data_IF_286514540146
#
_entry.id   IF_286514540146
#
_cell.length_a   1.000
_cell.length_b   1.000
_cell.length_c   1.000
_cell.angle_alpha   90.00
_cell.angle_beta   90.00
_cell.angle_gamma   90.00
#
_symmetry.space_group_name_H-M   'P 1'
#
loop_
_entity.id
_entity.type
_entity.pdbx_description
1 polymer ?
#
# COMPACT_ATOMS: atom_id res chain seq x y z
N UNK A 1 27.44 40.43 10.54
CA UNK A 1 28.53 38.96 10.20
C UNK A 1 27.33 37.74 10.52
N UNK A 2 27.54 37.72 9.19
CA UNK A 2 27.10 36.71 9.23
C UNK A 2 28.17 34.93 9.59
N UNK A 3 27.57 34.40 10.50
CA UNK A 3 28.46 33.72 11.20
C UNK A 3 28.39 32.49 10.18
N UNK A 4 29.74 32.21 9.61
CA UNK A 4 30.07 30.83 8.81
C UNK A 4 29.61 29.69 9.14
N UNK A 5 28.67 29.19 9.46
CA UNK A 5 28.32 27.87 10.09
C UNK A 5 27.06 27.89 9.57
N UNK A 6 26.05 29.10 9.67
CA UNK A 6 24.61 28.94 8.64
C UNK A 6 25.06 28.36 6.94
N UNK A 7 26.45 28.62 6.27
CA UNK A 7 26.22 28.22 4.98
C UNK A 7 26.64 27.17 4.54
N UNK A 8 27.81 26.22 5.67
CA UNK A 8 28.17 25.06 5.39
C UNK A 8 26.68 23.94 5.48
N UNK A 9 25.15 24.35 6.74
CA UNK A 9 24.27 23.14 6.88
C UNK A 9 23.30 23.71 5.50
N UNK A 10 23.30 24.52 4.49
CA UNK A 10 22.72 25.28 3.47
C UNK A 10 23.58 24.12 2.05
N UNK A 11 24.60 23.82 2.25
CA UNK A 11 25.14 23.26 1.44
C UNK A 11 25.10 21.76 1.23
N UNK A 12 25.20 20.91 2.09
CA UNK A 12 24.79 19.76 3.17
C UNK A 12 23.49 19.58 2.17
N UNK A 13 22.77 20.23 3.27
CA UNK A 13 21.07 19.84 2.37
C UNK A 13 20.97 20.08 0.90
N UNK A 14 21.01 21.18 0.26
CA UNK A 14 21.13 20.67 -0.82
C UNK A 14 21.79 19.61 -1.87
N UNK A 15 23.15 18.98 -1.36
CA UNK A 15 23.82 17.79 -2.21
C UNK A 15 22.88 16.72 -1.48
N UNK A 16 22.10 16.44 -0.75
CA UNK A 16 21.46 15.48 -0.44
C UNK A 16 20.22 15.45 -1.12
N UNK A 17 19.40 16.65 -1.54
CA UNK A 17 18.64 17.14 -2.21
C UNK A 17 18.91 16.88 -3.94
N UNK A 18 20.28 16.61 -4.32
CA UNK A 18 20.42 16.28 -5.46
C UNK A 18 21.37 15.38 -6.04
N UNK A 19 21.47 14.55 -4.94
CA UNK A 19 21.57 12.60 -4.96
C UNK A 19 20.51 12.47 -5.86
N UNK A 20 20.88 12.54 -7.32
CA UNK A 20 20.43 11.81 -8.66
C UNK A 20 19.36 10.41 -8.08
N UNK A 21 18.31 10.39 -8.47
CA UNK A 21 17.47 9.35 -8.67
C UNK A 21 17.84 8.43 -9.89
N UNK A 22 17.63 7.12 -9.50
CA UNK A 22 18.29 6.48 -11.06
C UNK A 22 17.51 6.65 -12.14
N UNK A 23 17.61 6.99 -13.32
CA UNK A 23 16.89 6.85 -14.47
C UNK A 23 16.28 5.98 -14.37
N UNK A 24 15.26 5.55 -14.75
CA UNK A 24 14.41 4.08 -14.84
C UNK A 24 14.34 4.28 -16.64
N UNK A 25 14.88 3.51 -17.28
CA UNK A 25 14.63 3.53 -18.82
C UNK A 25 13.37 2.45 -18.79
N UNK A 26 12.34 3.25 -19.36
CA UNK A 26 11.39 1.86 -19.65
C UNK A 26 11.67 0.98 -20.78
N UNK A 27 11.67 -0.42 -20.26
CA UNK A 27 11.89 -1.64 -21.25
C UNK A 27 10.88 -1.89 -22.17
N UNK A 28 11.44 -2.85 -23.21
CA UNK A 28 10.59 -2.88 -24.65
C UNK A 28 9.16 -3.58 -24.09
N UNK A 29 8.07 -3.39 -24.85
CA UNK A 29 6.87 -4.42 -24.82
C UNK A 29 6.96 -5.80 -25.02
N UNK A 30 6.18 -6.61 -24.24
CA UNK A 30 5.62 -7.89 -24.14
C UNK A 30 4.21 -8.36 -25.06
N UNK A 31 5.27 -9.64 -25.53
CA UNK A 31 3.89 -9.73 -26.98
C UNK A 31 2.91 -10.88 -26.02
N UNK A 32 1.35 -11.07 -26.41
CA UNK A 32 0.65 -11.45 -25.41
C UNK A 32 0.30 -13.30 -24.71
N UNK A 33 0.43 -13.50 -23.90
CA UNK A 33 0.30 -15.15 -23.58
C UNK A 33 -0.91 -16.11 -23.47
N UNK A 34 -0.80 -17.68 -23.67
CA UNK A 34 -1.88 -17.58 -22.98
C UNK A 34 -1.94 -18.65 -21.76
N UNK A 35 -2.72 -19.09 -21.09
CA UNK A 35 -2.55 -20.13 -19.52
C UNK A 35 -1.90 -20.99 -19.47
N UNK A 36 -0.80 -21.21 -18.44
CA UNK A 36 -0.90 -21.85 -17.59
C UNK A 36 0.57 -21.68 -16.42
N UNK A 37 0.54 -22.38 -15.40
CA UNK A 37 0.81 -22.46 -14.16
C UNK A 37 2.15 -21.82 -14.04
N UNK A 38 2.40 -20.93 -13.38
CA UNK A 38 4.02 -20.39 -12.54
C UNK A 38 4.49 -19.50 -13.65
N UNK A 39 5.53 -18.71 -12.95
CA UNK A 39 6.73 -18.48 -13.97
C UNK A 39 7.18 -19.56 -14.56
N UNK A 40 7.68 -19.43 -15.40
CA UNK A 40 8.65 -20.53 -16.42
C UNK A 40 9.80 -20.10 -15.98
N UNK A 41 10.80 -21.68 -16.09
CA UNK A 41 11.77 -21.76 -15.59
C UNK A 41 12.72 -20.37 -16.02
N UNK A 42 13.49 -19.93 -14.98
CA UNK A 42 14.17 -18.98 -16.30
C UNK A 42 13.77 -17.40 -16.13
N UNK A 43 12.57 -17.65 -15.44
CA UNK A 43 11.91 -15.99 -15.03
C UNK A 43 12.23 -14.30 -14.28
N UNK A 44 13.48 -15.41 -14.02
CA UNK A 44 14.01 -13.99 -12.58
C UNK A 44 15.49 -14.16 -13.24
N UNK A 45 15.81 -12.56 -12.93
CA UNK A 45 17.71 -12.29 -13.17
C UNK A 45 18.44 -13.69 -12.42
N UNK A 46 19.40 -14.26 -13.03
CA UNK A 46 20.11 -15.15 -12.41
C UNK A 46 20.88 -14.45 -11.12
N UNK A 47 21.18 -15.03 -10.28
CA UNK A 47 22.28 -14.32 -9.24
C UNK A 47 21.41 -13.49 -7.70
N UNK A 48 20.01 -12.96 -7.48
CA UNK A 48 19.08 -13.04 -6.63
C UNK A 48 18.78 -14.05 -5.78
N UNK A 49 19.70 -14.02 -4.48
CA UNK A 49 18.79 -15.18 -3.65
C UNK A 49 17.51 -15.57 -3.94
N UNK A 50 17.12 -16.89 -3.56
CA UNK A 50 15.69 -17.17 -3.25
C UNK A 50 14.80 -16.77 -2.60
N UNK A 51 15.47 -16.04 -0.95
CA UNK A 51 15.18 -15.74 0.04
C UNK A 51 14.77 -13.93 0.05
N UNK A 52 15.16 -13.36 -1.04
CA UNK A 52 14.59 -12.00 -1.60
C UNK A 52 13.38 -12.20 -2.39
N UNK A 53 13.10 -13.42 -3.18
CA UNK A 53 11.75 -13.65 -3.82
C UNK A 53 10.90 -14.46 -3.70
N UNK A 54 10.82 -15.21 -2.41
CA UNK A 54 9.93 -16.03 -1.95
C UNK A 54 9.39 -15.05 -0.66
N UNK A 55 7.98 -14.76 -0.82
CA UNK A 55 7.10 -14.11 -0.23
C UNK A 55 7.14 -14.46 0.93
N UNK A 56 7.70 -13.52 2.02
CA UNK A 56 7.95 -14.26 3.42
C UNK A 56 6.90 -15.09 3.74
N UNK A 57 7.42 -15.95 4.11
CA UNK A 57 6.30 -17.48 4.80
C UNK A 57 5.35 -16.81 6.19
N UNK A 58 4.21 -16.69 5.84
CA UNK A 58 3.35 -16.53 6.44
C UNK A 58 3.56 -15.34 7.66
N UNK A 59 3.50 -13.89 7.11
CA UNK A 59 3.76 -12.88 8.18
C UNK A 59 2.90 -13.01 9.76
N UNK A 60 3.82 -12.86 10.63
CA UNK A 60 3.39 -13.43 11.68
C UNK A 60 2.33 -12.90 12.67
N UNK A 61 1.98 -11.70 12.00
CA UNK A 61 0.26 -11.45 12.28
C UNK A 61 0.84 -10.18 13.69
N UNK A 62 2.03 -10.38 13.68
CA UNK A 62 2.93 -9.64 15.25
C UNK A 62 2.80 -8.12 14.85
N UNK A 63 3.11 -8.02 13.84
CA UNK A 63 2.87 -6.45 13.05
C UNK A 63 1.73 -6.22 13.43
N UNK A 64 0.69 -6.43 12.84
CA UNK A 64 -0.80 -5.99 12.61
C UNK A 64 -1.35 -6.13 14.16
N UNK A 65 -1.11 -7.24 15.00
CA UNK A 65 -1.60 -7.26 16.39
C UNK A 65 -0.88 -6.35 17.18
N UNK A 66 0.20 -5.76 16.91
CA UNK A 66 0.68 -4.62 17.59
C UNK A 66 0.48 -3.21 17.13
N UNK A 67 0.18 -3.58 16.44
CA UNK A 67 -0.87 -1.75 15.72
C UNK A 67 -1.72 -1.60 16.03
N UNK A 68 -2.79 -2.81 15.78
CA UNK A 68 -3.92 -2.72 16.78
C UNK A 68 -3.97 -2.30 18.28
N UNK A 69 -3.08 -2.94 18.18
CA UNK A 69 -3.16 -2.89 20.56
C UNK A 69 -2.54 -1.83 20.97
N UNK A 70 -1.62 -1.32 20.34
CA UNK A 70 -1.09 0.37 20.81
C UNK A 70 -2.23 1.28 20.61
N UNK A 71 -3.15 1.26 19.35
CA UNK A 71 -4.57 1.79 19.45
C UNK A 71 -5.53 1.56 20.47
N UNK A 72 -5.60 0.22 21.43
CA UNK A 72 -6.23 0.45 21.64
C UNK A 72 -8.03 -0.67 20.82
N UNK A 73 -7.48 -0.97 19.99
CA UNK A 73 -8.49 -1.39 18.86
C UNK A 73 -8.85 -3.12 19.09
N UNK A 74 -8.13 -3.60 19.74
CA UNK A 74 -8.34 -5.02 19.90
C UNK A 74 -9.60 -5.17 21.07
N UNK A 75 -10.48 -6.00 21.17
CA UNK A 75 -10.98 -6.33 22.36
C UNK A 75 -10.31 -7.84 23.25
N UNK A 76 -10.87 -8.33 24.00
CA UNK A 76 -10.17 -9.18 25.07
C UNK A 76 -9.71 -10.76 24.91
N UNK A 77 -10.36 -10.61 23.52
CA UNK A 77 -9.98 -11.92 22.13
C UNK A 77 -8.74 -11.94 21.35
N UNK A 78 -8.34 -10.75 21.16
CA UNK A 78 -7.19 -10.20 20.30
C UNK A 78 -8.20 -9.46 18.59
N UNK A 79 -9.46 -10.02 18.83
CA UNK A 79 -10.51 -9.64 17.62
C UNK A 79 -10.33 -8.15 17.57
N UNK A 80 -10.40 -8.05 16.61
CA UNK A 80 -10.83 -6.35 16.17
C UNK A 80 -11.91 -5.64 16.73
N UNK A 81 -11.66 -4.54 17.46
CA UNK A 81 -12.90 -3.57 17.75
C UNK A 81 -13.21 -2.80 16.61
N UNK A 82 -14.36 -3.27 16.09
CA UNK A 82 -14.81 -2.32 14.39
C UNK A 82 -15.23 -1.43 14.62
N UNK A 83 -16.01 -0.96 15.78
CA UNK A 83 -16.71 0.14 16.28
C UNK A 83 -15.24 1.51 16.46
N UNK A 84 -14.64 0.75 17.37
CA UNK A 84 -13.81 1.62 17.80
C UNK A 84 -12.15 2.29 16.33
N UNK A 85 -12.37 1.04 15.37
CA UNK A 85 -11.99 1.13 14.15
C UNK A 85 -12.23 2.13 13.66
N UNK A 86 -13.36 1.93 13.07
CA UNK A 86 -14.06 3.04 12.15
C UNK A 86 -14.03 4.44 12.84
N UNK A 87 -14.14 4.77 14.18
CA UNK A 87 -14.26 5.99 14.71
C UNK A 87 -12.49 6.64 14.71
N UNK A 88 -11.56 5.37 14.82
CA UNK A 88 -10.08 5.66 14.97
C UNK A 88 -9.58 6.25 13.23
N UNK A 89 -10.48 5.66 12.12
CA UNK A 89 -10.20 6.50 10.91
C UNK A 89 -10.96 7.76 10.80
N UNK A 90 -11.81 7.93 11.32
CA UNK A 90 -12.55 9.15 11.45
C UNK A 90 -11.51 9.96 11.80
N UNK A 91 -11.27 9.86 13.33
CA UNK A 91 -10.74 11.03 13.80
C UNK A 91 -9.14 11.26 13.26
N UNK A 92 -8.57 10.16 12.31
CA UNK A 92 -7.68 10.32 11.93
C UNK A 92 -7.49 11.09 10.19
N UNK A 93 -8.77 10.50 9.54
CA UNK A 93 -8.81 11.25 8.45
C UNK A 93 -9.03 12.99 9.20
N UNK A 94 -9.96 13.29 9.84
CA UNK A 94 -10.03 14.73 10.51
C UNK A 94 -8.96 15.82 10.44
N UNK A 95 -8.15 14.30 11.52
CA UNK A 95 -6.76 15.20 11.59
C UNK A 95 -5.87 15.81 10.27
N UNK A 96 -6.05 14.77 9.03
CA UNK A 96 -5.16 14.54 7.71
C UNK A 96 -6.17 14.71 6.79
N UNK A 97 -6.68 15.73 6.65
CA UNK A 97 -7.60 16.21 5.24
C UNK A 97 -7.20 15.69 3.93
N UNK A 98 -6.08 15.76 3.51
CA UNK A 98 -5.52 15.16 2.33
C UNK A 98 -5.64 14.06 1.90
N UNK A 99 -5.86 13.33 3.04
CA UNK A 99 -6.13 11.83 2.91
C UNK A 99 -7.96 11.58 3.25
N UNK A 100 -8.34 12.18 3.77
CA UNK A 100 -9.88 12.25 4.24
C UNK A 100 -10.89 11.62 3.06
N UNK A 101 -10.71 12.19 1.85
CA UNK A 101 -11.40 11.49 1.10
C UNK A 101 -11.09 9.64 0.67
N UNK A 102 -9.90 9.17 0.55
CA UNK A 102 -8.86 8.05 0.49
C UNK A 102 -9.51 7.11 1.72
N UNK A 103 -9.59 7.64 3.21
CA UNK A 103 -9.83 7.32 4.18
C UNK A 103 -10.96 6.62 4.13
N UNK A 104 -12.16 7.72 3.45
CA UNK A 104 -13.28 7.41 3.73
C UNK A 104 -13.42 6.15 2.75
N UNK A 105 -13.11 5.91 1.55
CA UNK A 105 -13.11 4.76 0.12
C UNK A 105 -12.74 3.67 1.62
N UNK A 106 -11.38 3.84 1.67
CA UNK A 106 -10.96 2.67 2.58
C UNK A 106 -11.85 2.10 3.83
N UNK A 107 -12.45 2.61 4.86
CA UNK A 107 -13.27 2.48 5.71
C UNK A 107 -14.65 1.97 5.00
N UNK A 108 -15.03 2.12 4.27
CA UNK A 108 -16.63 1.90 3.43
C UNK A 108 -15.58 0.22 3.18
N UNK A 109 -14.83 0.25 2.21
CA UNK A 109 -14.49 -1.27 2.05
C UNK A 109 -13.82 -1.81 3.09
N UNK A 110 -13.44 -1.73 3.68
CA UNK A 110 -12.24 -2.06 4.62
C UNK A 110 -12.80 -2.24 5.99
N UNK A 111 -13.52 -1.65 6.82
CA UNK A 111 -14.13 -2.05 8.30
C UNK A 111 -15.13 -1.96 8.21
N UNK A 112 -15.53 -3.30 7.63
CA UNK A 112 -16.59 -3.25 7.22
C UNK A 112 -17.12 -5.16 8.44
N UNK A 113 -17.78 -5.04 9.18
CA UNK A 113 -17.63 -6.29 10.29
C UNK A 113 -17.31 -7.81 9.60
N UNK A 114 -16.10 -8.30 10.38
CA UNK A 114 -15.72 -9.14 9.91
C UNK A 114 -14.37 -9.10 8.73
N UNK A 115 -14.41 -8.22 8.12
CA UNK A 115 -13.38 -6.98 7.65
C UNK A 115 -12.74 -8.02 6.36
N UNK A 116 -11.83 -7.59 5.82
CA UNK A 116 -11.77 -7.93 3.84
C UNK A 116 -11.65 -9.48 3.81
N UNK A 117 -12.45 -10.40 3.16
CA UNK A 117 -11.97 -11.83 2.68
C UNK A 117 -10.71 -11.74 1.97
N UNK A 118 -10.52 -12.97 2.04
CA UNK A 118 -8.73 -13.46 1.19
C UNK A 118 -7.98 -13.48 2.15
N UNK A 119 -6.59 -13.79 1.79
CA UNK A 119 -5.11 -13.83 2.90
C UNK A 119 -4.72 -12.00 2.47
N UNK A 120 -4.01 -11.98 3.73
CA UNK A 120 -2.96 -12.96 4.65
C UNK A 120 -3.57 -13.79 5.43
N UNK A 121 -3.64 -14.40 6.46
CA UNK A 121 -4.29 -15.20 7.53
C UNK A 121 -4.81 -14.09 8.46
N UNK A 122 -4.50 -13.29 9.33
CA UNK A 122 -4.96 -12.70 10.49
C UNK A 122 -5.76 -11.53 9.92
N UNK A 123 -6.74 -11.18 10.90
CA UNK A 123 -7.61 -10.34 10.26
C UNK A 123 -6.89 -8.66 10.39
N UNK A 124 -5.92 -8.72 11.62
CA UNK A 124 -5.43 -6.91 11.57
C UNK A 124 -4.32 -7.02 10.26
N UNK A 125 -3.83 -7.71 9.61
CA UNK A 125 -3.12 -7.66 8.91
C UNK A 125 -3.72 -7.65 7.34
N UNK A 126 -5.32 -8.57 7.36
CA UNK A 126 -5.79 -8.19 6.13
C UNK A 126 -6.65 -6.62 6.48
N UNK A 127 -6.76 -6.25 7.40
CA UNK A 127 -7.49 -4.74 7.17
C UNK A 127 -6.11 -3.72 7.26
N UNK A 128 -5.14 -3.85 7.22
CA UNK A 128 -3.82 -3.22 6.76
C UNK A 128 -3.52 -3.63 5.44
N UNK A 129 -3.43 -4.43 4.60
CA UNK A 129 -3.49 -4.33 3.23
C UNK A 129 -4.94 -4.06 2.26
N UNK A 130 -5.89 -4.17 2.96
CA UNK A 130 -6.97 -3.44 2.62
C UNK A 130 -6.59 -1.77 2.79
N UNK A 131 -6.73 -1.53 3.53
CA UNK A 131 -6.27 0.16 3.83
C UNK A 131 -5.20 0.71 2.88
N UNK A 132 -4.13 0.19 3.13
CA UNK A 132 -3.04 0.40 2.44
C UNK A 132 -3.46 0.76 1.06
N UNK A 133 -3.83 -0.58 0.54
CA UNK A 133 -4.51 -1.03 -1.03
C UNK A 133 -5.25 0.42 -1.48
N UNK A 134 -6.13 0.86 -1.10
CA UNK A 134 -7.31 1.77 -1.29
C UNK A 134 -6.76 3.33 -0.79
N UNK A 135 -6.10 3.53 -0.20
CA UNK A 135 -5.94 4.62 0.38
C UNK A 135 -4.33 5.03 -0.54
N UNK A 136 -3.96 4.00 -1.31
CA UNK A 136 -2.65 4.23 -2.31
C UNK A 136 -3.28 4.45 -3.39
N UNK A 137 -4.74 3.99 -3.65
CA UNK A 137 -5.34 4.10 -5.08
C UNK A 137 -6.37 5.27 -5.40
N UNK A 138 -6.42 5.88 -4.04
CA UNK A 138 -7.57 7.05 -3.85
C UNK A 138 -6.56 8.08 -3.07
N UNK A 139 -5.31 7.97 -2.87
CA UNK A 139 -4.96 9.41 -2.43
C UNK A 139 -4.22 10.99 -3.78
N UNK A 140 -4.70 11.70 -3.43
CA UNK A 140 -4.09 12.68 -3.80
C UNK A 140 -2.55 13.02 -3.90
N UNK A 141 -1.91 12.17 -5.23
CA UNK A 141 -0.36 12.89 -5.18
C UNK A 141 0.05 14.53 -5.01
N UNK A 142 1.04 14.42 -4.59
CA UNK A 142 1.28 16.04 -4.24
C UNK A 142 1.69 16.59 -5.67
N UNK A 143 1.24 17.78 -5.67
CA UNK A 143 1.72 18.91 -6.97
C UNK A 143 3.66 18.66 -6.79
N UNK A 144 3.95 17.78 -6.99
CA UNK A 144 5.86 17.89 -7.31
C UNK A 144 6.19 17.32 -8.44
N UNK A 145 7.34 17.35 -8.75
CA UNK A 145 8.01 16.86 -10.14
C UNK A 145 8.08 14.93 -10.00
N UNK A 146 7.36 14.60 -11.50
CA UNK A 146 7.52 13.22 -11.21
C UNK A 146 6.24 12.57 -10.51
N UNK A 147 5.60 13.50 -9.74
CA UNK A 147 4.24 12.82 -9.33
C UNK A 147 3.18 13.03 -10.81
N UNK A 148 3.12 13.86 -11.28
CA UNK A 148 2.09 13.83 -12.21
C UNK A 148 2.37 12.52 -13.10
N UNK A 149 3.74 12.12 -13.54
CA UNK A 149 3.51 11.15 -14.36
C UNK A 149 3.73 9.73 -13.74
N UNK A 150 3.74 9.62 -12.19
CA UNK A 150 3.43 8.27 -10.92
C UNK A 150 1.81 8.35 -11.53
N UNK A 151 1.08 9.40 -11.18
CA UNK A 151 -0.55 9.70 -10.94
C UNK A 151 -1.16 9.02 -12.32
N UNK A 152 -0.74 9.29 -13.63
CA UNK A 152 -1.07 9.11 -15.19
C UNK A 152 -0.65 7.52 -15.24
N UNK A 153 0.64 6.51 -14.80
CA UNK A 153 0.70 5.57 -14.84
C UNK A 153 -0.12 5.01 -13.57
N UNK A 154 -0.64 5.43 -12.41
CA UNK A 154 -1.39 4.40 -11.41
C UNK A 154 -2.85 4.47 -12.02
N UNK A 155 -3.16 5.48 -13.35
CA UNK A 155 -4.38 5.80 -13.63
C UNK A 155 -4.26 4.84 -14.92
N UNK A 156 -3.58 4.65 -15.64
CA UNK A 156 -3.43 3.81 -16.88
C UNK A 156 -3.52 2.45 -16.29
N UNK A 157 -2.79 1.60 -15.29
CA UNK A 157 -2.66 0.22 -15.12
C UNK A 157 -3.57 0.11 -14.19
N UNK A 158 -4.34 1.13 -13.37
CA UNK A 158 -5.40 1.07 -12.37
C UNK A 158 -6.26 -0.60 -13.10
N UNK A 159 -6.64 -0.61 -14.01
CA UNK A 159 -8.03 -1.69 -14.37
C UNK A 159 -7.00 -2.91 -13.98
N UNK A 160 -6.01 -3.40 -13.83
CA UNK A 160 -4.68 -4.65 -14.05
C UNK A 160 -4.91 -4.97 -11.98
N UNK A 161 -4.62 -4.00 -11.21
CA UNK A 161 -4.71 -4.25 -10.02
C UNK A 161 -5.93 -4.09 -9.24
N UNK A 162 -6.89 -3.42 -9.72
CA UNK A 162 -7.86 -2.93 -8.82
C UNK A 162 -9.08 -3.99 -10.09
N UNK A 163 -10.06 -4.90 -9.29
CA UNK A 163 -11.14 -4.98 -10.18
C UNK A 163 -12.17 -4.18 -9.44
N UNK A 164 -13.14 -3.91 -10.48
CA UNK A 164 -14.57 -3.75 -10.79
C UNK A 164 -15.37 -4.37 -9.10
N UNK A 165 -16.09 -3.29 -8.61
CA UNK A 165 -16.98 -3.85 -7.71
C UNK A 165 -18.06 -4.59 -8.30
N UNK A 166 -18.41 -4.90 -9.54
CA UNK A 166 -19.43 -5.72 -10.51
C UNK A 166 -18.94 -6.70 -10.37
N UNK A 167 -17.77 -7.27 -10.32
CA UNK A 167 -17.03 -8.84 -10.69
C UNK A 167 -16.56 -8.92 -9.56
N UNK A 168 -17.05 -8.79 -8.25
CA UNK A 168 -17.02 -8.80 -6.75
C UNK A 168 -18.35 -9.92 -6.45
N UNK A 169 -19.15 -8.79 -6.34
CA UNK A 169 -20.52 -9.52 -6.61
C UNK A 169 -20.77 -9.84 -7.21
N UNK A 170 -20.77 -10.64 -8.37
CA UNK A 170 -20.99 -11.44 -9.58
C UNK A 170 -20.75 -13.11 -9.03
N UNK A 171 -20.13 -13.46 -8.00
CA UNK A 171 -18.90 -14.75 -8.26
C UNK A 171 -19.82 -15.12 -6.71
N UNK A 172 -20.59 -16.06 -7.15
CA UNK A 172 -21.14 -16.68 -5.29
C UNK A 172 -19.98 -18.09 -5.09
N UNK A 173 -19.02 -18.24 -5.75
CA UNK A 173 -18.39 -19.05 -5.38
C UNK A 173 -17.21 -18.64 -4.34
N UNK A 174 -17.36 -17.21 -4.06
CA UNK A 174 -15.88 -17.13 -3.32
C UNK A 174 -16.77 -15.91 -2.26
N UNK A 175 -17.60 -16.32 -1.58
CA UNK A 175 -17.90 -16.01 -0.68
C UNK A 175 -18.01 -17.09 1.01
#
# INVERSE_FOLDING_TARGET
MITSSSILVLAALVQVLFAQQPDFQPGPPGPPGPHHKGPPPGAFPPGIPKSCWVPPREGTCKEGYCVMGNADLLQTNNSVDYEKFRSYLDNWAASNPDFAEAIQIAKEDCAQDGGPAGPPVCEPDRLFFCLTSKIFWNCKLRDEDGCQALQQHMDECRQYYTKPKEQIEGNPERR
#
